data_IF_994612461404
#
_entry.id   IF_994612461404
#
_cell.length_a   1.000
_cell.length_b   1.000
_cell.length_c   1.000
_cell.angle_alpha   90.00
_cell.angle_beta   90.00
_cell.angle_gamma   90.00
#
_symmetry.space_group_name_H-M   'P 1'
#
loop_
_entity.id
_entity.type
_entity.pdbx_description
1 polymer ?
#
# COMPACT_ATOMS: atom_id res chain seq x y z
N UNK A 1 -19.54 14.67 9.12
CA UNK A 1 -18.42 15.44 8.23
C UNK A 1 -17.22 14.51 7.83
N UNK A 2 -16.63 14.53 8.81
CA UNK A 2 -15.00 13.76 8.79
C UNK A 2 -14.88 12.61 7.12
N UNK A 3 -16.09 11.33 7.62
CA UNK A 3 -16.28 10.40 6.85
C UNK A 3 -16.18 10.72 5.24
N UNK A 4 -17.12 11.91 4.86
CA UNK A 4 -16.38 12.45 3.56
C UNK A 4 -15.62 12.69 3.05
N UNK A 5 -14.69 13.74 3.71
CA UNK A 5 -13.41 13.70 3.52
C UNK A 5 -12.03 12.56 3.62
N UNK A 6 -12.36 11.82 4.38
CA UNK A 6 -11.46 10.64 4.34
C UNK A 6 -11.91 9.66 2.94
N UNK A 7 -12.97 9.45 2.02
CA UNK A 7 -13.54 9.19 0.95
C UNK A 7 -12.85 9.77 -0.21
N UNK A 8 -12.77 11.61 -0.09
CA UNK A 8 -12.13 12.14 -1.09
C UNK A 8 -10.64 12.04 -0.93
N UNK A 9 -10.47 11.96 0.26
CA UNK A 9 -8.80 11.73 0.46
C UNK A 9 -8.42 10.11 -0.43
N UNK A 10 -8.97 9.12 -0.19
CA UNK A 10 -8.72 7.63 -0.52
C UNK A 10 -8.98 7.92 -1.94
N UNK A 11 -9.33 8.54 -2.67
CA UNK A 11 -9.80 8.44 -4.37
C UNK A 11 -8.82 9.55 -4.50
N UNK A 12 -8.58 10.87 -4.53
CA UNK A 12 -6.87 11.77 -4.70
C UNK A 12 -5.84 10.97 -4.39
N UNK A 13 -5.55 10.02 -3.48
CA UNK A 13 -4.41 9.11 -2.90
C UNK A 13 -4.14 8.00 -4.18
N UNK A 14 -5.26 7.50 -4.41
CA UNK A 14 -5.53 6.66 -5.18
C UNK A 14 -4.81 6.56 -6.71
N UNK A 15 -5.62 7.69 -6.99
CA UNK A 15 -5.66 8.41 -8.66
C UNK A 15 -4.16 8.57 -8.95
N UNK A 16 -3.52 9.53 -7.57
CA UNK A 16 -2.21 9.94 -7.03
C UNK A 16 -0.96 8.88 -7.63
N UNK A 17 -1.36 7.75 -7.06
CA UNK A 17 -0.48 6.40 -7.07
C UNK A 17 -0.71 5.77 -8.49
N UNK A 18 -1.96 5.76 -8.93
CA UNK A 18 -1.71 5.57 -10.11
C UNK A 18 -1.14 6.03 -11.27
N UNK A 19 -0.84 7.10 -11.11
CA UNK A 19 -0.52 8.34 -12.58
C UNK A 19 1.31 7.83 -11.94
N UNK A 20 1.51 8.18 -10.77
CA UNK A 20 2.97 7.40 -10.83
C UNK A 20 3.31 6.40 -10.83
N UNK A 21 2.16 5.41 -10.92
CA UNK A 21 2.69 3.83 -11.32
C UNK A 21 2.76 3.85 -12.98
N UNK A 22 1.77 4.59 -13.52
CA UNK A 22 1.92 4.44 -14.92
C UNK A 22 3.04 5.10 -15.44
N UNK A 23 3.86 6.15 -14.99
CA UNK A 23 4.62 7.01 -14.99
C UNK A 23 6.21 6.30 -15.22
N UNK A 24 6.28 5.31 -13.88
CA UNK A 24 7.47 4.63 -13.48
C UNK A 24 6.96 3.58 -14.73
N UNK A 25 6.76 3.17 -15.36
CA UNK A 25 6.01 1.92 -16.06
C UNK A 25 6.16 1.47 -15.55
N UNK A 26 5.66 0.73 -14.18
CA UNK A 26 5.65 -0.74 -13.31
C UNK A 26 4.81 -1.59 -13.18
N UNK A 27 5.00 -2.94 -13.87
CA UNK A 27 3.99 -3.81 -13.91
C UNK A 27 3.80 -4.40 -12.64
N UNK A 28 3.27 -3.70 -11.85
CA UNK A 28 2.50 -3.63 -10.57
C UNK A 28 1.17 -3.60 -10.14
N UNK A 29 0.31 -3.96 -9.56
CA UNK A 29 -0.74 -3.42 -8.97
C UNK A 29 -0.69 -2.28 -8.40
N UNK A 30 -1.44 -1.18 -8.58
CA UNK A 30 -1.79 0.28 -7.88
C UNK A 30 -2.18 0.36 -6.47
N UNK A 31 -2.62 -1.31 -5.69
CA UNK A 31 -2.54 -1.64 -4.53
C UNK A 31 -1.16 -2.03 -3.67
N UNK A 32 -0.35 -2.88 -4.55
CA UNK A 32 1.51 -2.94 -3.88
C UNK A 32 1.96 -2.07 -4.35
N UNK A 33 1.75 -0.78 -4.92
CA UNK A 33 2.16 0.55 -4.89
C UNK A 33 2.21 1.38 -3.70
N UNK A 34 0.34 1.19 -3.50
CA UNK A 34 0.21 2.12 -2.37
C UNK A 34 0.77 1.57 -0.68
N UNK A 35 0.87 -0.26 -0.99
CA UNK A 35 1.15 -0.42 0.24
C UNK A 35 2.79 -0.24 0.71
N UNK A 36 3.50 -0.20 -0.96
CA UNK A 36 4.86 -0.13 -0.47
C UNK A 36 5.20 1.44 -0.12
N UNK A 37 4.30 2.42 -0.75
CA UNK A 37 4.28 4.29 -0.62
C UNK A 37 4.17 3.95 1.30
N UNK A 38 3.17 3.51 1.73
CA UNK A 38 2.76 3.29 2.59
C UNK A 38 3.73 2.89 3.97
N UNK A 39 4.34 1.99 3.68
CA UNK A 39 5.42 1.31 4.60
C UNK A 39 6.56 2.39 4.44
N UNK A 40 6.95 2.65 3.13
CA UNK A 40 8.31 3.48 2.78
C UNK A 40 8.00 5.26 3.13
N UNK A 41 6.72 5.43 4.03
CA UNK A 41 6.58 6.96 4.15
C UNK A 41 7.70 7.86 4.83
N UNK A 42 7.83 6.90 5.74
CA UNK A 42 9.15 7.61 6.67
C UNK A 42 10.66 7.53 6.54
N UNK A 43 10.58 6.63 4.92
CA UNK A 43 12.31 6.27 4.33
C UNK A 43 12.59 7.06 3.77
N UNK A 44 13.74 7.51 3.39
CA UNK A 44 14.54 8.35 2.59
C UNK A 44 14.81 7.92 1.35
N UNK A 45 14.47 7.16 0.73
CA UNK A 45 15.11 6.16 -0.67
C UNK A 45 13.98 6.78 -1.44
N UNK A 46 14.51 7.13 -2.47
CA UNK A 46 13.86 7.90 -3.66
C UNK A 46 12.71 6.69 -4.06
N UNK A 47 11.60 7.30 -4.65
CA UNK A 47 9.91 6.11 -4.87
C UNK A 47 10.55 5.71 -5.81
N UNK A 48 11.41 5.59 -6.85
CA UNK A 48 11.86 4.86 -8.55
C UNK A 48 11.92 4.07 -7.48
N UNK A 49 13.38 3.91 -6.93
CA UNK A 49 14.11 2.80 -6.41
C UNK A 49 13.41 1.73 -5.35
N UNK A 50 12.54 2.85 -4.98
CA UNK A 50 11.73 2.22 -3.67
C UNK A 50 11.09 1.13 -4.41
N UNK A 51 10.18 1.56 -5.74
CA UNK A 51 9.13 0.61 -6.21
C UNK A 51 9.12 0.01 -7.31
N UNK A 52 11.10 0.11 -7.94
CA UNK A 52 11.38 -0.75 -8.55
C UNK A 52 12.08 -1.63 -8.48
N UNK A 53 13.02 -1.74 -6.94
CA UNK A 53 14.06 -2.79 -5.78
C UNK A 53 13.20 -3.62 -4.91
N UNK A 54 11.88 -3.45 -4.72
CA UNK A 54 10.76 -4.10 -3.43
C UNK A 54 10.00 -4.94 -4.20
N UNK A 55 10.86 -6.43 -4.27
CA UNK A 55 10.07 -7.54 -4.44
C UNK A 55 9.15 -7.66 -3.22
N UNK A 56 7.94 -7.29 -3.08
CA UNK A 56 7.26 -7.49 -1.98
C UNK A 56 6.30 -8.07 -2.49
N UNK A 57 7.00 -9.45 -1.79
CA UNK A 57 6.21 -10.55 -1.79
C UNK A 57 5.66 -10.94 -0.11
N UNK A 58 5.18 -9.83 -0.12
CA UNK A 58 4.46 -10.37 1.70
C UNK A 58 2.72 -9.19 1.66
N UNK A 59 1.60 -9.84 1.44
CA UNK A 59 0.31 -9.96 1.80
C UNK A 59 0.06 -10.90 1.74
N UNK A 60 0.59 -12.57 1.88
CA UNK A 60 -0.16 -13.55 2.41
C UNK A 60 0.11 -13.91 3.52
N UNK A 61 0.38 -12.96 4.36
CA UNK A 61 0.13 -12.99 6.02
C UNK A 61 -1.35 -12.48 6.90
N UNK A 62 -2.02 -13.37 6.10
CA UNK A 62 -3.91 -13.31 6.85
C UNK A 62 -3.18 -15.01 7.21
N UNK A 63 -2.35 -14.87 7.69
CA UNK A 63 -2.06 -15.88 9.02
C UNK A 63 -2.21 -15.89 10.06
N UNK A 64 -4.01 -15.91 10.31
CA UNK A 64 -4.79 -15.33 11.29
C UNK A 64 -3.96 -15.98 12.37
N UNK A 65 -3.45 -16.08 13.14
CA UNK A 65 -3.12 -16.42 14.64
C UNK A 65 -3.75 -16.09 15.45
N UNK A 66 -5.42 -16.34 14.82
CA UNK A 66 -6.71 -15.62 15.93
C UNK A 66 -6.05 -16.43 17.31
N UNK A 67 -5.99 -16.09 18.19
CA UNK A 67 -6.49 -16.31 20.11
C UNK A 67 -7.74 -16.84 19.62
N UNK A 68 -7.58 -18.15 19.87
CA UNK A 68 -8.61 -18.99 20.12
C UNK A 68 -8.92 -18.84 21.90
N UNK A 69 -9.52 -18.45 22.13
CA UNK A 69 -10.05 -18.50 23.76
C UNK A 69 -10.91 -19.32 24.14
N UNK A 70 -10.47 -20.77 23.87
CA UNK A 70 -11.26 -21.53 24.37
C UNK A 70 -11.67 -21.40 25.94
N UNK A 71 -12.58 -20.80 26.39
CA UNK A 71 -13.23 -20.44 27.41
C UNK A 71 -14.27 -21.50 27.38
N UNK A 72 -14.38 -22.67 28.41
CA UNK A 72 -15.23 -23.89 28.44
C UNK A 72 -14.87 -25.23 27.35
#
# INVERSE_FOLDING_TARGET
NAVRIQIYTAIITYCLVAIVGNDLKIDRSTYEILQVLGISLLDKTPVNELLTSTDYKDVKELNSNQLSFSFF
#
